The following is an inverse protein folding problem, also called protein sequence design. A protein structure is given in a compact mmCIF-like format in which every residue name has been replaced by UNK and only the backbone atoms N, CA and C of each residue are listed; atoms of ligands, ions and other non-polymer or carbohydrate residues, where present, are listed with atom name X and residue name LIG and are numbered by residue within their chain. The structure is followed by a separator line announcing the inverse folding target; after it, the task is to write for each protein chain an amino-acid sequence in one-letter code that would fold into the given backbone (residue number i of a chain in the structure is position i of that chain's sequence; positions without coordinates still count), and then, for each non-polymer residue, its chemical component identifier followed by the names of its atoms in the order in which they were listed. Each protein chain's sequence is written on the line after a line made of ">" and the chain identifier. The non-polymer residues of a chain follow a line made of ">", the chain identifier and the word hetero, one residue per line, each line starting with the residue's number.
data_IF_901739853926
#
_entry.id   IF_901739853926
#
_cell.length_a   1.000
_cell.length_b   1.000
_cell.length_c   1.000
_cell.angle_alpha   90.00
_cell.angle_beta   90.00
_cell.angle_gamma   90.00
#
_symmetry.space_group_name_H-M   'P 1'
#
loop_
_entity.id
_entity.type
_entity.pdbx_description
1 polymer ?
#
# COMPACT_ATOMS: atom_id res chain seq x y z
N UNK A 1 -29.27 -16.83 35.77
CA UNK A 1 -30.08 -15.43 35.37
C UNK A 1 -29.59 -15.11 34.28
N UNK A 2 -30.33 -14.83 32.96
CA UNK A 2 -30.44 -14.79 31.74
C UNK A 2 -29.84 -13.64 31.35
N UNK A 3 -28.85 -13.73 30.63
CA UNK A 3 -28.26 -11.87 30.50
C UNK A 3 -28.80 -12.23 28.54
N UNK A 4 -30.01 -11.09 28.21
CA UNK A 4 -30.65 -10.87 27.11
C UNK A 4 -29.48 -9.69 26.65
N UNK A 5 -29.27 -10.58 25.15
CA UNK A 5 -29.06 -9.03 24.41
C UNK A 5 -29.94 -8.26 23.49
N UNK A 6 -29.30 -7.28 23.53
CA UNK A 6 -29.83 -5.99 22.64
C UNK A 6 -29.45 -4.46 23.19
N UNK A 7 -28.37 -4.23 22.58
CA UNK A 7 -29.12 -2.74 21.62
C UNK A 7 -27.01 -2.87 20.85
N UNK A 8 -27.27 -3.69 19.51
CA UNK A 8 -26.70 -3.28 18.23
C UNK A 8 -27.37 -2.01 17.33
N UNK A 9 -26.61 -0.90 17.86
CA UNK A 9 -27.26 0.10 16.66
C UNK A 9 -26.21 1.05 15.77
N UNK A 10 -25.90 0.66 14.78
CA UNK A 10 -25.79 1.28 13.54
C UNK A 10 -24.42 2.59 13.76
N UNK A 11 -23.36 1.88 12.91
CA UNK A 11 -22.62 2.88 12.92
C UNK A 11 -22.41 3.75 11.62
N UNK A 12 -23.35 4.68 11.62
CA UNK A 12 -23.19 5.49 10.49
C UNK A 12 -22.36 5.97 10.23
N UNK A 13 -21.79 5.97 8.84
CA UNK A 13 -20.03 7.46 8.79
C UNK A 13 -20.93 7.99 8.64
N UNK A 14 -20.36 9.13 9.74
CA UNK A 14 -20.54 10.89 9.62
C UNK A 14 -19.70 11.44 9.21
N UNK A 15 -19.94 12.45 8.23
CA UNK A 15 -18.82 13.18 7.56
C UNK A 15 -18.03 14.84 8.85
N UNK A 16 -17.47 14.99 8.12
CA UNK A 16 -16.25 15.76 8.78
C UNK A 16 -16.81 16.89 10.27
N UNK A 17 -18.00 17.53 9.39
CA UNK A 17 -18.48 18.68 10.48
C UNK A 17 -19.50 17.86 11.57
N UNK A 18 -19.91 17.05 12.19
CA UNK A 18 -20.34 16.63 13.51
C UNK A 18 -19.69 16.27 14.68
N UNK A 19 -18.01 15.76 13.68
CA UNK A 19 -16.96 15.45 15.10
C UNK A 19 -17.06 16.74 15.95
N UNK A 20 -17.26 17.89 15.88
CA UNK A 20 -17.16 19.15 17.14
C UNK A 20 -18.16 18.92 17.35
N UNK A 21 -19.85 18.66 17.52
CA UNK A 21 -20.32 18.06 18.27
C UNK A 21 -20.35 17.54 19.10
N UNK A 22 -20.27 15.84 18.34
CA UNK A 22 -19.61 14.55 19.79
C UNK A 22 -18.33 14.71 20.56
N UNK A 23 -17.49 15.82 19.89
CA UNK A 23 -16.39 16.11 21.05
C UNK A 23 -16.69 17.19 21.66
N UNK A 24 -17.44 18.24 21.54
CA UNK A 24 -18.08 19.01 22.82
C UNK A 24 -18.93 18.58 23.74
N UNK A 25 -20.16 17.74 22.79
CA UNK A 25 -20.92 16.82 24.22
C UNK A 25 -19.52 15.64 25.02
N UNK A 26 -18.63 15.28 24.52
CA UNK A 26 -17.43 14.61 25.84
C UNK A 26 -17.13 15.51 26.10
N UNK A 27 -16.68 17.03 26.10
CA UNK A 27 -15.98 18.09 26.39
C UNK A 27 -16.66 18.78 27.26
N UNK A 28 -18.16 18.67 27.42
CA UNK A 28 -19.07 19.66 28.04
C UNK A 28 -19.91 18.50 29.57
N UNK A 29 -19.52 17.10 29.45
CA UNK A 29 -20.21 15.87 30.35
C UNK A 29 -18.86 15.78 31.59
N UNK A 30 -19.46 15.69 33.22
CA UNK A 30 -18.40 16.07 33.77
C UNK A 30 -17.50 14.09 34.06
N UNK A 31 -17.40 13.93 32.89
CA UNK A 31 -16.46 12.70 32.33
C UNK A 31 -14.69 12.75 32.28
N UNK A 32 -14.75 14.38 32.57
CA UNK A 32 -13.54 14.49 31.90
C UNK A 32 -12.49 14.02 33.20
N UNK A 33 -13.20 14.50 34.73
CA UNK A 33 -12.65 13.62 36.10
C UNK A 33 -12.09 12.22 35.99
N UNK A 34 -13.01 11.34 35.13
CA UNK A 34 -12.77 9.79 34.93
C UNK A 34 -11.36 9.46 34.44
N UNK A 35 -10.59 10.36 33.66
CA UNK A 35 -9.66 10.00 33.13
C UNK A 35 -8.35 10.22 33.54
N UNK A 36 -8.61 12.11 34.01
CA UNK A 36 -7.10 12.12 34.68
C UNK A 36 -7.14 11.57 36.47
N UNK A 37 -8.13 10.77 36.79
CA UNK A 37 -8.33 9.37 38.18
C UNK A 37 -7.52 7.73 37.53
N UNK A 38 -7.31 8.03 36.20
CA UNK A 38 -6.89 6.55 35.96
C UNK A 38 -5.06 6.85 36.20
N UNK A 39 -4.16 5.89 36.33
CA UNK A 39 -3.22 5.67 36.34
C UNK A 39 -3.11 5.79 34.59
N UNK A 40 -1.40 6.23 34.63
CA UNK A 40 -1.04 6.99 33.69
C UNK A 40 -0.64 5.15 32.32
N UNK A 41 -0.28 4.32 33.03
CA UNK A 41 -0.31 3.09 32.29
C UNK A 41 -1.49 2.26 31.74
N UNK A 42 -2.44 2.40 32.55
CA UNK A 42 -3.85 2.25 32.00
C UNK A 42 -4.73 3.13 30.93
N UNK A 43 -4.04 4.64 30.86
CA UNK A 43 -4.70 4.91 29.69
C UNK A 43 -3.96 4.94 28.89
N UNK A 44 -2.10 4.63 29.12
CA UNK A 44 -1.38 3.72 27.65
C UNK A 44 -1.91 2.60 27.33
N UNK A 45 -2.36 1.97 27.74
CA UNK A 45 -3.20 0.32 27.68
C UNK A 45 -4.38 1.18 27.09
N UNK A 46 -5.02 1.56 27.08
CA UNK A 46 -6.16 2.14 26.04
C UNK A 46 -5.85 2.52 24.93
N UNK A 47 -5.14 3.39 24.94
CA UNK A 47 -4.48 4.20 23.71
C UNK A 47 -3.42 3.31 22.97
N UNK A 48 -2.98 1.78 23.27
CA UNK A 48 -2.30 1.28 22.80
C UNK A 48 -3.45 0.36 21.60
N UNK A 49 -4.43 0.38 21.86
CA UNK A 49 -5.58 -0.59 21.27
C UNK A 49 -6.43 0.64 20.74
N UNK A 50 -6.18 1.77 20.63
CA UNK A 50 -7.04 2.80 19.26
C UNK A 50 -5.65 2.63 18.13
N UNK A 51 -6.31 3.79 17.31
CA UNK A 51 -5.60 4.35 15.74
C UNK A 51 -4.01 5.52 16.65
N UNK A 52 -2.89 5.08 15.86
CA UNK A 52 -1.92 5.95 16.02
C UNK A 52 -2.86 7.73 16.19
N UNK A 53 -3.35 8.00 14.79
CA UNK A 53 -4.02 9.04 15.32
C UNK A 53 -4.76 9.79 16.22
N UNK A 54 -5.78 8.64 16.84
CA UNK A 54 -6.59 8.71 17.88
C UNK A 54 -5.60 9.24 19.20
N UNK A 55 -4.57 8.26 19.64
CA UNK A 55 -3.50 8.55 20.29
C UNK A 55 -2.77 10.04 20.61
N UNK A 56 -2.53 10.12 19.45
CA UNK A 56 -2.32 11.75 19.01
C UNK A 56 -3.38 13.05 19.25
N UNK A 57 -4.55 12.49 19.34
CA UNK A 57 -5.59 13.22 19.30
C UNK A 57 -5.78 13.67 20.97
N UNK A 58 -5.77 12.29 21.09
CA UNK A 58 -6.09 12.22 22.89
C UNK A 58 -4.93 12.71 23.42
N UNK A 59 -3.72 12.83 23.00
CA UNK A 59 -2.30 13.63 23.39
C UNK A 59 -2.58 15.40 24.16
N UNK A 60 -3.76 15.94 23.05
CA UNK A 60 -3.75 17.48 22.64
C UNK A 60 -5.07 17.26 24.39
N UNK A 61 -6.02 17.04 24.69
CA UNK A 61 -6.65 16.94 25.67
C UNK A 61 -6.22 16.90 27.11
N UNK A 62 -5.37 16.50 27.62
CA UNK A 62 -4.81 16.53 29.20
C UNK A 62 -3.67 16.46 29.01
N UNK A 63 -2.49 16.63 30.12
CA UNK A 63 -1.25 16.43 30.13
C UNK A 63 -0.83 14.75 30.77
N UNK A 64 -1.72 14.56 31.43
CA UNK A 64 -1.71 12.90 31.87
C UNK A 64 -2.24 12.02 30.47
N UNK A 65 -2.94 12.39 29.51
CA UNK A 65 -3.14 11.96 28.23
C UNK A 65 -2.04 11.78 27.37
N UNK A 66 -1.28 13.19 27.39
CA UNK A 66 -0.03 13.97 26.68
C UNK A 66 1.27 12.64 27.08
N UNK A 67 1.44 12.20 28.37
CA UNK A 67 2.30 11.80 28.93
C UNK A 67 2.38 9.99 28.64
N UNK A 68 0.98 9.45 28.76
CA UNK A 68 0.52 8.59 28.60
C UNK A 68 0.65 7.93 27.03
N UNK A 69 0.03 9.21 26.06
CA UNK A 69 0.30 8.72 24.88
C UNK A 69 1.98 8.96 23.73
N UNK A 70 2.65 9.79 24.45
CA UNK A 70 3.97 9.61 24.25
C UNK A 70 4.62 8.74 24.66
N UNK A 71 4.18 7.63 25.74
CA UNK A 71 5.11 6.43 25.95
C UNK A 71 4.66 5.35 25.06
N UNK A 72 6.55 4.71 25.17
CA UNK A 72 6.51 3.74 24.35
C UNK A 72 5.70 2.38 24.46
N UNK A 73 4.68 2.54 25.97
CA UNK A 73 4.10 1.24 26.02
C UNK A 73 3.01 1.48 24.24
N UNK A 74 2.59 2.52 24.11
CA UNK A 74 1.75 2.74 23.36
C UNK A 74 2.54 2.06 21.90
N UNK A 75 3.41 2.94 21.59
CA UNK A 75 3.91 3.23 20.30
C UNK A 75 4.63 1.61 19.60
N UNK A 76 4.83 1.03 20.81
CA UNK A 76 4.93 -0.80 20.76
C UNK A 76 4.28 -1.74 20.10
N UNK A 77 2.99 -1.03 19.96
CA UNK A 77 2.00 -1.75 19.35
C UNK A 77 1.18 -1.36 18.04
N UNK A 78 1.79 -0.27 17.58
CA UNK A 78 1.79 0.52 16.17
C UNK A 78 2.96 0.08 15.17
N UNK A 79 3.55 -0.16 16.21
CA UNK A 79 5.05 -0.23 14.85
C UNK A 79 5.19 -2.11 15.36
N UNK A 80 5.32 -2.91 13.39
CA UNK A 80 5.55 -4.13 13.48
C UNK A 80 6.46 -4.96 14.40
N UNK A 81 6.02 -6.03 15.49
CA UNK A 81 6.64 -6.62 16.04
C UNK A 81 6.62 -8.09 16.17
N UNK A 82 7.02 -8.06 14.34
CA UNK A 82 8.16 -9.71 13.63
C UNK A 82 9.36 -9.51 14.70
N UNK A 83 10.16 -10.95 14.96
CA UNK A 83 11.08 -10.69 15.27
C UNK A 83 12.92 -10.20 14.79
N UNK A 84 13.56 -9.66 15.46
CA UNK A 84 14.71 -8.81 14.81
C UNK A 84 14.13 -7.88 13.42
N UNK A 85 13.09 -7.57 13.55
CA UNK A 85 12.45 -6.40 12.63
C UNK A 85 12.95 -4.96 12.78
N UNK A 86 13.37 -4.72 14.20
CA UNK A 86 13.85 -3.20 14.27
C UNK A 86 14.85 -3.43 14.20
N UNK A 87 15.98 -4.46 14.64
CA UNK A 87 17.11 -4.79 14.50
C UNK A 87 17.74 -5.20 12.99
N UNK A 88 16.99 -5.27 12.36
CA UNK A 88 17.31 -4.98 10.74
C UNK A 88 16.88 -4.58 9.63
N UNK A 89 15.67 -3.15 10.56
CA UNK A 89 16.15 -1.77 10.36
C UNK A 89 16.90 -0.82 10.56
N UNK A 90 17.74 -1.30 11.76
CA UNK A 90 18.27 -0.35 12.66
C UNK A 90 19.49 -0.53 11.64
N UNK A 91 20.23 -2.04 11.18
CA UNK A 91 21.59 -2.53 10.43
C UNK A 91 21.08 -1.80 9.01
N UNK A 92 20.27 -1.84 8.77
CA UNK A 92 19.83 -1.30 6.97
C UNK A 92 19.99 0.58 6.70
N UNK A 93 19.66 0.96 7.88
CA UNK A 93 19.39 2.36 8.05
C UNK A 93 20.24 2.98 9.65
N UNK A 94 21.44 3.81 9.28
CA UNK A 94 22.07 4.01 10.44
C UNK A 94 21.17 5.47 11.17
N UNK A 95 19.87 6.21 10.01
CA UNK A 95 19.04 7.21 10.97
C UNK A 95 17.90 6.46 11.77
N UNK A 96 18.15 5.37 11.96
CA UNK A 96 17.27 4.45 12.90
C UNK A 96 17.97 4.42 13.92
N UNK A 97 19.52 4.58 13.99
CA UNK A 97 19.97 4.06 15.03
C UNK A 97 20.77 5.54 16.57
N UNK A 98 19.84 6.55 15.54
CA UNK A 98 19.83 7.29 16.59
C UNK A 98 18.85 7.87 17.03
N UNK A 99 17.47 7.24 17.08
CA UNK A 99 16.02 7.68 17.14
C UNK A 99 15.80 6.87 18.57
N UNK A 100 15.65 7.48 19.51
CA UNK A 100 15.32 7.42 21.00
C UNK A 100 14.25 7.02 22.17
N UNK A 101 13.23 7.26 21.03
CA UNK A 101 11.69 7.07 21.17
C UNK A 101 11.07 6.03 20.00
N UNK A 102 10.05 5.10 20.63
CA UNK A 102 9.27 4.53 19.72
C UNK A 102 8.01 5.31 18.30
N UNK A 103 7.53 6.50 19.17
CA UNK A 103 7.18 7.21 17.98
C UNK A 103 7.93 7.95 17.57
N UNK A 104 9.08 8.17 17.31
CA UNK A 104 10.10 8.64 16.28
C UNK A 104 10.40 7.65 15.68
N UNK A 105 10.81 6.42 16.04
CA UNK A 105 10.63 5.65 14.71
C UNK A 105 9.44 5.23 13.71
N UNK A 106 8.31 5.40 14.79
CA UNK A 106 6.87 5.32 13.92
C UNK A 106 7.00 5.94 12.72
N UNK A 107 7.17 7.66 13.01
CA UNK A 107 6.95 8.46 12.17
C UNK A 107 7.98 8.30 11.37
N UNK A 108 9.23 8.14 11.65
CA UNK A 108 10.46 7.71 10.43
C UNK A 108 9.91 6.26 9.51
N UNK A 109 9.61 5.25 9.66
CA UNK A 109 8.38 4.32 9.10
C UNK A 109 7.34 4.38 8.37
N UNK A 110 6.98 5.94 8.80
CA UNK A 110 5.61 6.49 7.97
C UNK A 110 6.21 7.08 6.75
N UNK A 111 7.25 7.87 7.25
CA UNK A 111 7.85 9.26 6.06
C UNK A 111 9.14 8.50 5.22
N UNK A 112 9.25 7.52 5.53
CA UNK A 112 10.35 6.98 5.05
C UNK A 112 10.06 4.99 4.34
N UNK A 113 10.85 5.01 3.32
CA UNK A 113 10.69 3.85 2.48
C UNK A 113 11.41 3.25 2.92
N UNK A 114 11.84 1.74 3.43
CA UNK A 114 12.99 0.98 3.77
C UNK A 114 12.92 -0.09 2.64
N UNK A 115 14.25 -0.32 2.31
CA UNK A 115 14.77 -0.89 0.84
C UNK A 115 14.92 -1.96 1.86
N UNK A 116 14.12 -3.52 1.37
CA UNK A 116 14.41 -5.39 1.79
C UNK A 116 14.90 -5.79 0.86
N UNK A 117 16.45 -6.15 0.80
CA UNK A 117 17.29 -7.25 0.06
C UNK A 117 17.43 -8.38 0.91
N UNK A 118 16.58 -9.35 0.72
CA UNK A 118 16.90 -10.79 1.15
C UNK A 118 17.82 -11.53 0.62
N UNK A 119 18.23 -11.12 -0.24
CA UNK A 119 20.03 -11.35 -0.95
C UNK A 119 20.71 -10.66 -0.84
N UNK A 120 22.27 -11.17 -1.12
CA UNK A 120 23.25 -10.48 -1.01
C UNK A 120 23.69 -9.66 -2.60
N UNK A 121 22.76 -10.37 -3.53
CA UNK A 121 22.70 -9.87 -4.81
C UNK A 121 22.33 -8.07 -4.70
N UNK A 122 22.98 -7.06 -5.11
CA UNK A 122 22.63 -5.35 -5.23
C UNK A 122 20.67 -4.69 -5.66
N UNK A 123 20.46 -5.88 -6.43
CA UNK A 123 18.90 -5.42 -6.14
C UNK A 123 18.05 -5.75 -5.38
N UNK A 124 17.66 -4.51 -5.05
CA UNK A 124 16.46 -4.18 -4.02
C UNK A 124 15.29 -5.17 -4.55
N UNK A 125 14.09 -5.81 -3.44
CA UNK A 125 13.21 -6.64 -3.97
C UNK A 125 11.95 -6.14 -3.74
N UNK A 126 12.13 -5.60 -2.38
CA UNK A 126 10.84 -4.58 -1.93
C UNK A 126 10.85 -3.59 -1.06
N UNK A 127 10.12 -2.55 -0.51
CA UNK A 127 10.43 -1.63 0.09
C UNK A 127 9.51 -1.74 1.15
N UNK A 128 9.84 -1.24 2.24
CA UNK A 128 8.70 -1.32 3.55
C UNK A 128 7.88 0.10 3.73
N UNK A 129 6.99 0.71 4.26
CA UNK A 129 6.79 1.81 5.12
C UNK A 129 5.41 1.33 5.81
N UNK A 130 4.91 2.51 6.85
CA UNK A 130 3.73 2.30 7.62
C UNK A 130 3.25 2.92 6.59
N UNK A 131 1.62 2.65 6.62
CA UNK A 131 0.39 3.74 6.92
C UNK A 131 0.21 4.34 7.88
N UNK A 132 0.44 5.40 7.64
CA UNK A 132 0.40 6.80 8.79
C UNK A 132 -0.47 6.83 9.40
N UNK A 133 -1.84 6.49 9.11
CA UNK A 133 -3.27 6.43 9.71
C UNK A 133 -3.30 5.46 10.27
N UNK A 134 -3.30 4.19 10.37
CA UNK A 134 -3.70 2.77 10.95
C UNK A 134 -2.51 2.17 11.23
N UNK A 135 -1.32 2.49 11.10
CA UNK A 135 -0.19 2.03 11.25
C UNK A 135 0.44 0.32 10.82
N UNK A 136 -0.61 0.52 9.45
CA UNK A 136 -0.47 -1.36 8.79
C UNK A 136 0.55 -1.36 7.67
N UNK A 137 1.21 -2.84 7.54
CA UNK A 137 2.41 -2.36 6.95
C UNK A 137 1.59 -1.98 4.99
N UNK A 138 2.89 -1.34 4.82
CA UNK A 138 2.82 -1.60 3.41
C UNK A 138 4.41 -2.18 2.51
N UNK A 139 3.68 -2.67 1.49
CA UNK A 139 4.87 -2.91 0.53
C UNK A 139 4.69 -2.35 -0.91
N UNK A 140 5.78 -2.36 -1.17
CA UNK A 140 6.28 -1.72 -2.99
C UNK A 140 6.95 -2.85 -3.49
N UNK A 141 6.59 -3.65 -4.10
CA UNK A 141 7.56 -4.78 -4.76
C UNK A 141 8.44 -3.90 -6.53
N UNK A 142 9.73 -3.82 -6.22
CA UNK A 142 10.21 -3.50 -7.40
C UNK A 142 9.75 -4.36 -8.93
N UNK A 143 9.84 -3.94 -9.80
CA UNK A 143 9.00 -4.47 -11.46
C UNK A 143 10.72 -5.42 -11.00
N UNK A 144 11.96 -5.39 -10.88
CA UNK A 144 12.56 -6.65 -10.80
C UNK A 144 12.73 -7.46 -10.40
N UNK A 145 11.67 -7.28 -9.11
CA UNK A 145 11.15 -8.46 -8.08
C UNK A 145 9.78 -9.31 -8.89
N UNK A 146 9.31 -9.01 -9.73
CA UNK A 146 7.86 -9.27 -10.45
C UNK A 146 8.14 -10.12 -11.83
N UNK A 147 7.50 -11.97 -11.70
CA UNK A 147 7.61 -12.43 -12.38
C UNK A 147 7.31 -11.63 -13.90
N UNK A 148 8.02 -11.10 -15.15
CA UNK A 148 7.90 -11.36 -16.07
C UNK A 148 8.03 -12.28 -17.29
N UNK A 149 7.06 -12.61 -17.50
CA UNK A 149 6.73 -13.76 -19.00
C UNK A 149 6.49 -13.26 -20.25
N UNK A 150 7.26 -12.82 -20.80
CA UNK A 150 7.01 -12.29 -22.21
C UNK A 150 7.11 -13.80 -23.06
N UNK A 151 5.86 -13.53 -23.42
CA UNK A 151 5.76 -15.04 -24.63
C UNK A 151 4.97 -14.61 -25.92
N UNK A 152 6.18 -13.95 -26.47
CA UNK A 152 6.37 -13.96 -28.09
C UNK A 152 7.82 -14.44 -28.19
N UNK A 153 7.86 -15.81 -28.97
CA UNK A 153 8.82 -16.42 -29.42
C UNK A 153 10.51 -16.40 -29.09
N UNK A 154 10.56 -16.86 -27.71
CA UNK A 154 11.80 -17.42 -27.57
C UNK A 154 13.30 -16.65 -27.29
N UNK A 155 12.58 -15.53 -27.48
CA UNK A 155 13.69 -14.37 -27.09
C UNK A 155 13.98 -13.87 -25.87
N UNK A 156 15.33 -14.21 -24.67
CA UNK A 156 14.36 -13.59 -23.33
C UNK A 156 15.20 -12.29 -23.42
N UNK A 157 14.12 -11.29 -23.28
CA UNK A 157 14.08 -9.60 -23.32
C UNK A 157 14.81 -9.55 -21.97
N UNK A 158 15.89 -10.19 -21.36
CA UNK A 158 16.31 -10.25 -20.21
C UNK A 158 17.77 -9.07 -19.98
N UNK A 159 17.70 -8.32 -21.26
CA UNK A 159 19.15 -7.19 -21.30
C UNK A 159 18.74 -6.00 -21.33
N UNK A 160 17.66 -5.56 -22.26
CA UNK A 160 17.55 -4.74 -22.58
C UNK A 160 16.22 -3.52 -21.96
N UNK A 161 15.32 -4.13 -21.17
CA UNK A 161 14.27 -3.58 -20.33
C UNK A 161 14.60 -2.85 -19.31
N UNK A 162 15.68 -2.57 -18.27
CA UNK A 162 16.13 -2.08 -17.43
C UNK A 162 16.71 -0.73 -17.89
N UNK A 163 16.21 0.49 -16.94
CA UNK A 163 16.47 1.71 -17.09
C UNK A 163 17.34 2.08 -15.68
N UNK A 164 18.02 2.97 -15.17
CA UNK A 164 18.03 3.97 -13.88
C UNK A 164 17.32 5.10 -14.16
N UNK A 165 16.72 5.16 -12.93
CA UNK A 165 15.74 6.78 -12.97
C UNK A 165 15.90 7.48 -11.84
N UNK A 166 16.74 8.16 -11.30
CA UNK A 166 17.04 8.97 -10.57
C UNK A 166 15.58 9.27 -9.68
N UNK A 167 14.67 9.70 -10.15
CA UNK A 167 13.31 9.28 -9.39
C UNK A 167 12.27 8.44 -8.87
N UNK A 168 13.03 7.02 -8.96
CA UNK A 168 12.65 6.10 -8.52
C UNK A 168 12.91 5.67 -7.19
N UNK A 169 12.16 4.88 -6.61
CA UNK A 169 12.65 4.49 -5.23
C UNK A 169 13.31 3.38 -5.10
N UNK A 170 13.04 1.95 -6.58
CA UNK A 170 14.23 1.45 -6.82
C UNK A 170 15.41 1.79 -7.74
N UNK A 171 16.48 1.16 -7.56
CA UNK A 171 17.75 1.53 -8.66
C UNK A 171 17.49 1.34 -10.27
N UNK A 172 16.68 0.33 -10.34
CA UNK A 172 16.22 -0.30 -11.66
C UNK A 172 14.97 -0.06 -11.59
N UNK A 173 13.95 0.54 -12.87
CA UNK A 173 12.79 0.54 -13.23
C UNK A 173 12.85 -0.70 -14.48
N UNK A 174 11.43 -0.80 -15.08
CA UNK A 174 11.59 -1.67 -16.42
C UNK A 174 10.71 -0.95 -17.10
N UNK A 175 12.28 -0.08 -18.01
CA UNK A 175 11.64 0.08 -19.40
C UNK A 175 11.58 0.02 -20.63
N UNK A 176 10.29 0.26 -21.47
CA UNK A 176 10.57 -0.17 -22.64
C UNK A 176 11.55 0.04 -23.29
N UNK A 177 12.56 -1.03 -23.96
CA UNK A 177 13.68 -0.62 -25.26
C UNK A 177 12.64 -0.75 -26.16
N UNK A 178 12.89 0.11 -27.37
CA UNK A 178 12.10 0.35 -28.97
C UNK A 178 12.71 -0.94 -29.68
N UNK A 179 11.92 -1.91 -29.28
CA UNK A 179 11.82 -2.96 -30.37
C UNK A 179 10.81 -2.68 -31.64
N UNK A 180 11.27 -2.73 -32.80
CA UNK A 180 10.45 -2.42 -34.33
C UNK A 180 9.33 -3.32 -33.86
N UNK A 181 9.01 -4.20 -33.64
CA UNK A 181 7.51 -4.94 -33.47
C UNK A 181 5.92 -4.74 -33.59
N UNK A 182 5.34 -5.08 -33.86
CA UNK A 182 4.16 -4.67 -34.23
C UNK A 182 3.20 -4.87 -32.86
N UNK A 183 3.36 -6.00 -32.45
CA UNK A 183 2.30 -6.39 -30.89
C UNK A 183 3.15 -7.23 -29.87
N UNK A 184 3.22 -6.49 -28.73
CA UNK A 184 3.40 -7.28 -28.06
C UNK A 184 2.95 -7.71 -26.60
N UNK A 185 2.94 -8.67 -25.73
CA UNK A 185 2.04 -9.17 -24.90
C UNK A 185 3.32 -8.96 -23.19
N UNK A 186 2.38 -7.88 -22.32
CA UNK A 186 3.11 -7.66 -21.11
C UNK A 186 2.55 -8.47 -20.07
N UNK A 187 3.07 -9.76 -18.90
CA UNK A 187 2.25 -9.87 -18.35
C UNK A 187 3.84 -10.46 -17.04
N UNK A 188 2.97 -9.50 -16.11
CA UNK A 188 3.89 -8.68 -14.99
C UNK A 188 3.25 -9.34 -13.90
N UNK A 189 3.65 -10.41 -12.60
CA UNK A 189 3.00 -11.21 -11.81
C UNK A 189 3.81 -10.96 -10.51
N UNK A 190 3.08 -10.28 -9.65
CA UNK A 190 3.50 -10.29 -7.90
C UNK A 190 3.12 -11.03 -7.01
N UNK A 191 3.16 -11.61 -6.26
CA UNK A 191 3.58 -12.28 -5.01
C UNK A 191 3.64 -12.01 -3.67
N UNK A 192 2.90 -11.73 -2.81
CA UNK A 192 3.09 -11.69 -1.44
C UNK A 192 2.37 -12.60 -0.65
N UNK A 193 2.69 -13.24 0.61
CA UNK A 193 2.36 -13.57 1.48
C UNK A 193 1.77 -12.87 2.53
N UNK A 194 0.36 -13.10 2.66
CA UNK A 194 -0.56 -12.36 3.88
C UNK A 194 0.03 -12.24 5.13
N UNK A 195 0.91 -13.30 5.71
CA UNK A 195 1.93 -13.06 6.87
C UNK A 195 2.23 -12.57 7.05
N UNK A 196 3.19 -11.50 5.93
CA UNK A 196 4.18 -10.65 5.36
C UNK A 196 3.27 -8.87 6.02
N UNK A 197 1.87 -9.05 5.97
CA UNK A 197 0.71 -8.13 5.93
C UNK A 197 0.34 -8.09 7.36
N UNK A 198 -0.12 -6.50 7.97
CA UNK A 198 -1.34 -6.55 8.85
C UNK A 198 -2.18 -7.17 8.80
N UNK A 199 -2.65 -7.96 10.09
CA UNK A 199 -4.22 -9.10 9.89
C UNK A 199 -5.11 -8.16 10.29
N UNK A 200 -6.32 -8.65 9.64
CA UNK A 200 -7.45 -8.31 9.79
C UNK A 200 -7.42 -6.75 8.99
N UNK A 201 -7.02 -7.07 8.16
CA UNK A 201 -7.41 -5.28 6.82
C UNK A 201 -7.55 -5.83 5.82
N UNK A 202 -8.16 -4.71 5.03
CA UNK A 202 -8.85 -4.45 4.02
C UNK A 202 -7.42 -3.79 2.97
N UNK A 203 -7.07 -4.60 2.13
CA UNK A 203 -5.67 -4.07 1.43
C UNK A 203 -6.12 -3.56 -0.33
N UNK A 204 -5.39 -2.88 -0.73
CA UNK A 204 -5.80 -2.94 -2.47
C UNK A 204 -4.11 -2.73 -2.71
N UNK A 205 -4.16 -3.68 -4.12
CA UNK A 205 -2.36 -3.18 -4.84
C UNK A 205 -2.67 -2.20 -5.87
N UNK A 206 -2.03 -1.67 -5.87
CA UNK A 206 -1.53 -0.67 -6.79
C UNK A 206 -0.42 -0.93 -8.12
N UNK A 207 -0.90 -0.57 -9.50
CA UNK A 207 0.25 -0.37 -10.43
C UNK A 207 0.93 1.25 -10.28
N UNK A 208 2.03 1.25 -9.79
CA UNK A 208 3.20 2.77 -10.06
C UNK A 208 3.83 2.50 -11.38
N UNK A 209 3.43 3.58 -12.27
CA UNK A 209 4.41 3.69 -13.52
C UNK A 209 4.61 5.08 -14.03
N UNK A 210 5.11 5.54 -14.89
CA UNK A 210 5.78 6.60 -15.32
C UNK A 210 5.34 6.63 -16.99
N UNK A 211 4.69 7.81 -17.60
CA UNK A 211 4.58 7.39 -19.44
C UNK A 211 5.81 8.76 -19.84
N UNK A 212 6.60 8.27 -20.32
CA UNK A 212 7.85 9.41 -20.67
C UNK A 212 7.45 9.92 -22.52
N UNK A 213 7.06 8.99 -23.27
CA UNK A 213 6.55 9.65 -24.38
C UNK A 213 5.20 9.55 -24.36
N UNK A 214 4.41 10.04 -25.47
CA UNK A 214 3.20 9.83 -25.64
C UNK A 214 2.81 10.40 -27.07
N UNK A 215 3.78 9.19 -28.71
CA UNK A 215 3.27 9.73 -29.73
C UNK A 215 2.43 8.69 -30.17
N UNK A 216 1.25 9.34 -30.74
CA UNK A 216 0.23 8.09 -31.66
C UNK A 216 -0.21 6.94 -30.93
N UNK A 217 -0.49 6.76 -29.73
CA UNK A 217 -0.80 5.55 -28.98
C UNK A 217 -2.11 5.43 -28.95
N UNK A 218 -2.68 4.73 -29.65
CA UNK A 218 -3.52 3.35 -29.39
C UNK A 218 -4.08 3.60 -27.42
N UNK A 219 -4.83 3.57 -26.75
CA UNK A 219 -5.10 3.64 -25.46
C UNK A 219 -5.06 2.48 -24.94
N UNK A 220 -3.78 1.36 -24.40
CA UNK A 220 -3.14 0.69 -23.91
C UNK A 220 -4.40 -0.03 -22.81
N UNK A 221 -5.38 -1.02 -23.70
CA UNK A 221 -5.88 -1.96 -22.26
C UNK A 221 -5.41 -2.96 -21.57
N UNK A 222 -5.41 -2.88 -20.55
CA UNK A 222 -4.56 -3.36 -19.40
C UNK A 222 -5.96 -4.17 -18.46
N UNK A 223 -5.67 -5.53 -18.62
CA UNK A 223 -5.83 -6.38 -17.64
C UNK A 223 -5.37 -6.53 -16.28
N UNK A 224 -5.92 -6.17 -14.78
CA UNK A 224 -5.60 -6.20 -13.59
C UNK A 224 -6.29 -7.65 -13.22
N UNK A 225 -5.75 -8.37 -12.29
CA UNK A 225 -6.12 -9.21 -11.31
C UNK A 225 -5.82 -9.67 -10.20
N UNK A 226 -6.41 -9.58 -9.14
CA UNK A 226 -6.09 -9.63 -7.88
C UNK A 226 -6.75 -11.01 -7.18
N UNK A 227 -5.95 -11.83 -7.07
CA UNK A 227 -6.11 -13.45 -6.21
C UNK A 227 -5.57 -13.65 -5.06
N UNK A 228 -6.45 -14.34 -4.13
CA UNK A 228 -5.96 -14.71 -2.80
C UNK A 228 -6.03 -16.23 -2.64
N UNK A 229 -5.09 -17.24 -2.66
CA UNK A 229 -5.20 -18.07 -2.54
C UNK A 229 -3.78 -19.20 -2.17
N UNK A 230 -4.16 -20.56 -1.88
CA UNK A 230 -3.15 -21.50 -1.97
C UNK A 230 -2.56 -21.91 -3.40
N UNK A 231 -1.55 -22.06 -3.77
CA UNK A 231 -1.11 -22.87 -5.04
C UNK A 231 -1.34 -24.57 -5.44
N UNK A 232 -2.15 -25.06 -3.93
CA UNK A 232 -2.69 -26.23 -4.14
C UNK A 232 -3.75 -25.85 -4.66
N UNK A 233 -4.02 -26.89 -5.89
CA UNK A 233 -5.79 -27.17 -6.67
C UNK A 233 -6.72 -27.64 -5.81
N UNK A 234 -7.13 -27.47 -4.68
CA UNK A 234 -7.95 -27.55 -3.27
C UNK A 234 -9.49 -26.63 -3.77
N UNK A 235 -10.05 -27.69 -4.96
CA UNK A 235 -11.19 -27.21 -5.61
C UNK A 235 -12.02 -26.56 -4.16
N UNK A 236 -11.74 -26.88 -2.90
CA UNK A 236 -12.75 -26.68 -1.69
C UNK A 236 -12.24 -24.88 -1.04
N UNK A 237 -11.67 -24.23 -1.52
CA UNK A 237 -11.59 -23.06 -1.13
C UNK A 237 -11.46 -22.12 -2.31
N UNK A 238 -12.29 -21.95 -2.26
CA UNK A 238 -12.55 -20.67 -3.25
C UNK A 238 -11.46 -19.28 -3.74
N UNK A 239 -10.75 -19.51 -4.18
CA UNK A 239 -9.79 -18.32 -4.88
C UNK A 239 -10.78 -16.76 -4.55
N UNK A 240 -10.45 -15.86 -3.90
CA UNK A 240 -11.44 -14.97 -4.25
C UNK A 240 -9.97 -14.20 -4.89
N UNK A 241 -11.20 -13.81 -6.36
CA UNK A 241 -10.49 -13.54 -7.59
C UNK A 241 -10.88 -12.41 -8.28
N UNK A 242 -10.41 -10.89 -8.11
CA UNK A 242 -10.76 -9.43 -8.69
C UNK A 242 -10.10 -9.65 -10.19
N UNK A 243 -11.25 -9.37 -11.19
CA UNK A 243 -10.16 -8.91 -12.64
C UNK A 243 -10.73 -7.62 -12.80
N UNK A 244 -9.93 -6.76 -13.25
CA UNK A 244 -10.81 -5.39 -14.33
C UNK A 244 -9.89 -4.70 -15.24
N UNK A 245 -10.42 -4.66 -16.52
CA UNK A 245 -9.71 -3.74 -17.67
C UNK A 245 -10.20 -2.09 -17.44
N UNK A 246 -8.71 -1.84 -17.19
CA UNK A 246 -8.43 -0.44 -17.22
C UNK A 246 -7.86 0.35 -18.62
N UNK A 247 -7.86 1.88 -19.03
CA UNK A 247 -6.71 2.26 -19.61
C UNK A 247 -5.95 3.14 -18.35
N UNK A 248 -4.53 2.94 -18.93
CA UNK A 248 -3.16 3.24 -18.55
C UNK A 248 -3.82 5.28 -18.35
N UNK A 249 -4.08 5.80 -19.54
CA UNK A 249 -4.01 6.93 -19.54
C UNK A 249 -4.91 7.76 -20.56
N UNK A 250 -5.56 9.17 -20.14
CA UNK A 250 -7.03 10.03 -20.43
C UNK A 250 -5.89 10.79 -21.04
N UNK A 251 -6.14 11.20 -22.44
CA UNK A 251 -5.51 11.89 -23.58
C UNK A 251 -5.66 13.39 -22.57
N UNK A 252 -4.28 14.10 -22.35
CA UNK A 252 -3.87 15.62 -21.79
C UNK A 252 -4.18 16.48 -23.06
N UNK A 253 -4.85 16.12 -24.30
CA UNK A 253 -5.11 17.01 -25.43
C UNK A 253 -6.59 17.43 -26.16
N UNK A 254 -6.69 18.62 -25.77
CA UNK A 254 -8.17 19.35 -25.69
C UNK A 254 -9.01 18.46 -26.91
N UNK A 255 -9.99 18.42 -26.65
CA UNK A 255 -11.01 17.78 -27.95
C UNK A 255 -12.28 17.32 -26.57
N UNK A 256 -13.35 18.20 -26.61
CA UNK A 256 -14.88 18.07 -25.89
C UNK A 256 -15.06 16.35 -26.64
N UNK A 257 -15.58 15.63 -25.98
CA UNK A 257 -16.32 14.56 -27.45
C UNK A 257 -15.70 13.51 -27.82
N UNK A 258 -15.01 12.69 -26.16
CA UNK A 258 -14.47 11.22 -26.70
C UNK A 258 -14.81 10.52 -25.06
N UNK A 259 -16.35 10.52 -24.97
CA UNK A 259 -16.72 9.95 -24.05
C UNK A 259 -16.58 8.22 -23.67
N UNK A 260 -15.36 7.71 -23.38
CA UNK A 260 -15.19 6.64 -22.55
C UNK A 260 -16.08 6.80 -21.20
N UNK A 261 -16.93 7.14 -20.82
CA UNK A 261 -17.69 7.44 -19.84
C UNK A 261 -17.86 5.45 -18.86
N UNK A 262 -17.28 5.60 -17.72
CA UNK A 262 -16.90 4.37 -17.01
C UNK A 262 -15.93 3.68 -16.41
N UNK A 263 -14.77 3.82 -17.34
CA UNK A 263 -13.52 3.19 -17.01
C UNK A 263 -12.28 4.06 -16.06
N UNK A 264 -12.19 3.41 -15.01
CA UNK A 264 -10.95 3.79 -14.05
C UNK A 264 -9.64 4.58 -14.49
N UNK A 265 -9.29 5.64 -13.94
CA UNK A 265 -8.55 6.15 -14.58
C UNK A 265 -7.07 6.33 -13.31
N UNK A 266 -6.07 6.04 -13.69
CA UNK A 266 -4.84 6.25 -13.10
C UNK A 266 -5.01 8.19 -12.92
N UNK A 267 -3.85 7.72 -11.65
CA UNK A 267 -3.79 9.25 -10.64
C UNK A 267 -2.97 9.44 -10.70
N UNK A 268 -2.05 10.85 -10.72
CA UNK A 268 -1.00 11.14 -10.41
C UNK A 268 -0.40 11.71 -8.52
N UNK A 269 0.41 10.92 -8.24
CA UNK A 269 1.02 11.34 -7.36
C UNK A 269 1.76 12.42 -6.79
N UNK A 270 2.39 12.94 -6.10
CA UNK A 270 3.19 14.08 -5.45
C UNK A 270 4.51 13.67 -6.03
N UNK A 271 4.86 12.36 -6.22
CA UNK A 271 6.05 12.11 -6.34
C UNK A 271 6.35 12.06 -8.22
N UNK A 272 5.13 12.50 -8.56
CA UNK A 272 5.09 12.61 -10.45
C UNK A 272 4.64 11.00 -10.97
N UNK A 273 4.94 10.10 -10.11
CA UNK A 273 4.41 8.52 -10.91
C UNK A 273 3.06 8.46 -10.60
N UNK A 274 2.37 7.65 -11.95
CA UNK A 274 1.06 7.92 -12.29
C UNK A 274 0.75 6.15 -10.69
N UNK A 275 -0.21 6.36 -10.33
CA UNK A 275 -0.92 5.36 -9.56
C UNK A 275 -2.07 4.23 -10.24
N UNK A 276 -2.25 3.22 -10.65
CA UNK A 276 -3.91 2.86 -10.74
C UNK A 276 -3.84 1.31 -9.63
N UNK A 277 -5.00 1.35 -9.18
CA UNK A 277 -5.64 0.55 -7.68
C UNK A 277 -5.66 -0.68 -9.51
N UNK A 278 -5.21 -1.89 -8.51
CA UNK A 278 -5.60 -3.16 -9.58
C UNK A 278 -7.02 -3.89 -8.62
N UNK A 279 -7.01 -4.16 -7.92
CA UNK A 279 -8.17 -4.54 -6.92
C UNK A 279 -7.80 -5.01 -5.32
N UNK A 280 -8.68 -5.15 -4.67
CA UNK A 280 -8.92 -5.21 -3.50
C UNK A 280 -8.70 -6.93 -2.97
N UNK A 281 -8.17 -6.96 -1.34
CA UNK A 281 -8.25 -8.58 -0.86
C UNK A 281 -8.07 -7.77 0.66
N UNK A 282 -8.68 -8.71 1.55
CA UNK A 282 -8.94 -8.85 2.91
C UNK A 282 -8.01 -9.90 3.62
N UNK A 283 -7.14 -9.51 4.35
CA UNK A 283 -6.18 -9.93 5.04
C UNK A 283 -6.86 -10.61 6.41
N UNK A 284 -7.08 -12.31 7.01
CA UNK A 284 -7.60 -12.35 7.81
C UNK A 284 -6.30 -12.86 8.72
N UNK A 285 -5.11 -12.85 8.51
CA UNK A 285 -3.85 -13.23 9.44
C UNK A 285 -3.46 -14.47 9.22
N UNK A 286 -4.07 -15.58 8.22
CA UNK A 286 -3.87 -17.16 8.07
C UNK A 286 -2.86 -16.96 6.72
N UNK A 287 -1.85 -17.85 6.80
CA UNK A 287 -0.94 -18.21 5.91
C UNK A 287 -1.72 -18.36 4.35
N UNK A 288 -1.60 -17.26 3.28
CA UNK A 288 -2.13 -17.40 1.92
C UNK A 288 -1.11 -16.75 1.06
N UNK A 289 -0.99 -17.07 -0.46
CA UNK A 289 -0.59 -16.29 -1.55
C UNK A 289 -1.27 -15.17 -1.54
N UNK A 290 -1.22 -13.86 -2.31
CA UNK A 290 -1.98 -13.05 -2.64
C UNK A 290 -0.90 -12.85 -4.55
N UNK A 291 -2.04 -12.81 -5.22
CA UNK A 291 -1.31 -13.03 -6.70
C UNK A 291 -1.95 -12.04 -7.67
N UNK A 292 -0.82 -11.22 -8.05
CA UNK A 292 -1.22 -9.20 -8.51
C UNK A 292 -0.87 -9.75 -9.74
N UNK A 293 -1.08 -9.79 -10.78
CA UNK A 293 -1.22 -10.01 -12.82
C UNK A 293 -1.43 -8.35 -13.13
N UNK A 294 -0.74 -8.31 -13.90
CA UNK A 294 -0.45 -7.22 -14.94
C UNK A 294 -0.55 -7.90 -16.06
N UNK A 295 -1.78 -7.89 -17.12
CA UNK A 295 -1.57 -8.57 -18.57
C UNK A 295 -1.89 -6.79 -19.65
N UNK A 296 -1.27 -6.75 -20.48
CA UNK A 296 -1.34 -5.75 -21.24
C UNK A 296 -0.69 -5.87 -22.62
N UNK A 297 -1.60 -6.14 -23.27
CA UNK A 297 -1.70 -6.03 -24.95
C UNK A 297 -1.48 -4.84 -26.03
N UNK A 298 -0.46 -4.83 -26.21
CA UNK A 298 -0.11 -3.60 -27.10
C UNK A 298 0.10 -3.98 -28.65
N UNK A 299 -1.08 -2.93 -28.95
CA UNK A 299 -1.29 -3.48 -30.34
C UNK A 299 -0.43 -2.26 -31.64
N UNK A 300 -0.60 -2.51 -32.59
CA UNK A 300 -0.03 -1.40 -33.76
C UNK A 300 -0.93 0.13 -33.61
N UNK A 301 0.45 0.56 -33.48
CA UNK A 301 -0.19 2.41 -33.63
C UNK A 301 0.31 2.58 -31.96
N UNK A 302 0.81 2.21 -30.77
CA UNK A 302 1.98 2.44 -29.90
C UNK A 302 3.52 2.58 -29.67
N UNK A 303 4.06 2.60 -31.30
CA UNK A 303 5.11 2.53 -31.38
C UNK A 303 6.24 3.59 -30.65
N UNK A 304 5.61 4.60 -30.10
CA UNK A 304 6.10 5.62 -29.20
C UNK A 304 6.18 5.39 -27.94
N UNK A 305 5.06 4.95 -27.07
CA UNK A 305 4.72 4.64 -25.32
C UNK A 305 5.77 3.95 -24.91
N UNK A 306 6.67 5.15 -24.27
CA UNK A 306 7.53 4.59 -23.25
C UNK A 306 6.73 4.24 -21.52
N UNK A 307 6.65 3.58 -21.33
CA UNK A 307 6.09 3.23 -19.91
C UNK A 307 7.08 2.68 -19.20
N UNK A 308 7.60 3.54 -17.75
CA UNK A 308 8.40 2.95 -16.66
C UNK A 308 7.84 2.34 -15.63
N UNK A 309 7.52 0.96 -15.63
CA UNK A 309 6.98 0.44 -13.89
C UNK A 309 8.28 0.19 -12.97
N UNK A 310 7.73 1.16 -11.99
CA UNK A 310 8.17 1.16 -10.81
C UNK A 310 8.26 0.11 -9.82
N UNK A 311 6.97 -0.29 -10.09
CA UNK A 311 6.41 -1.65 -9.20
C UNK A 311 4.92 -2.13 -8.62
N UNK A 312 4.69 -2.68 -8.12
CA UNK A 312 2.88 -2.58 -7.64
C UNK A 312 3.58 -2.34 -6.21
N UNK A 313 2.83 -1.23 -5.05
CA UNK A 313 2.51 -1.27 -3.70
C UNK A 313 0.66 -1.97 -3.33
N UNK A 314 1.56 -2.65 -2.47
CA UNK A 314 0.40 -2.91 -1.45
C UNK A 314 -0.27 -2.46 -0.18
N UNK A 315 -1.11 -1.55 0.01
CA UNK A 315 -1.21 -0.83 0.95
C UNK A 315 -2.84 -0.96 1.39
N UNK A 316 -3.47 -0.81 2.57
CA UNK A 316 -4.53 -0.49 3.45
C UNK A 316 -5.18 0.61 2.75
N UNK A 317 -6.42 -0.15 3.07
CA UNK A 317 -7.45 1.29 2.32
C UNK A 317 -8.09 1.60 2.94
#
# INVERSE_FOLDING_TARGET
>A
MIFREGVLRRWHIVEDEDWILFYKDVLLSDRMGAFDELPEECIAAILSRTTPVDAVRLSLVSKTLRSAADSDAVWNHFIPSYPDFIETIVSKSPTFANIRTKKAVYLALCDRYIIISDYEDDNARKSFQLDKKSGKDCYTFSARFLDFTDSMLGFSCSRNIWTLTPDSRFTEVAARADVGWTDFLINICGRINTIDLSPNTQYAAYLVFKVIDVIGCSRPHVEFSVGVGNDHDDVTNPCYHTSKIVCLYRNYQGGANNTVVGLQSSIVRSDGWFEIEMGEFFNLGLENEVKMNVFMEMKDGNQNTRLLFEGIEVRPK
#
